data_IF_739856133802
#
_entry.id   IF_739856133802
#
_cell.length_a   1.000
_cell.length_b   1.000
_cell.length_c   1.000
_cell.angle_alpha   90.00
_cell.angle_beta   90.00
_cell.angle_gamma   90.00
#
_symmetry.space_group_name_H-M   'P 1'
#
loop_
_entity.id
_entity.type
_entity.pdbx_description
1 polymer ?
#
# COMPACT_ATOMS: atom_id res chain seq x y z
N UNK A 1 16.85 -3.24 2.85
CA UNK A 1 15.96 -4.45 3.53
C UNK A 1 15.05 -3.99 4.45
N UNK A 2 14.06 -3.70 4.94
CA UNK A 2 12.92 -3.23 5.53
C UNK A 2 13.01 -3.36 7.06
N UNK A 3 13.40 -2.85 7.82
CA UNK A 3 13.29 -3.19 9.22
C UNK A 3 11.97 -3.98 9.68
N UNK A 4 11.85 -5.03 10.42
CA UNK A 4 11.67 -5.93 10.67
C UNK A 4 10.43 -4.73 11.66
N UNK A 5 10.55 -3.89 12.36
CA UNK A 5 9.85 -2.98 13.29
C UNK A 5 9.02 -2.24 12.69
N UNK A 6 9.17 -1.93 11.09
CA UNK A 6 8.78 -0.76 10.38
C UNK A 6 7.59 -1.31 9.83
N UNK A 7 8.03 -3.00 9.23
CA UNK A 7 6.47 -3.86 8.47
C UNK A 7 6.01 -4.01 9.72
N UNK A 8 5.72 -4.25 10.85
CA UNK A 8 4.59 -4.78 11.67
C UNK A 8 4.45 -3.61 12.25
N UNK A 9 4.72 -2.02 12.12
CA UNK A 9 4.09 -1.17 12.14
C UNK A 9 3.25 -0.75 11.33
N UNK A 10 3.14 -0.90 10.22
CA UNK A 10 2.57 -0.76 8.78
C UNK A 10 1.70 -1.73 8.91
N UNK A 11 2.11 -3.16 9.52
CA UNK A 11 0.74 -4.35 9.01
C UNK A 11 -0.13 -4.02 10.27
N UNK A 12 -0.20 -3.40 11.39
CA UNK A 12 -0.31 -2.66 12.10
C UNK A 12 -1.84 -1.63 11.68
N UNK A 13 -1.20 -0.93 11.02
CA UNK A 13 -2.08 0.40 10.66
C UNK A 13 -2.28 -0.20 9.19
N UNK A 14 -2.51 -1.16 8.87
CA UNK A 14 -2.71 -1.73 7.28
C UNK A 14 -3.91 -1.22 7.02
N UNK A 15 -4.88 -0.71 7.73
CA UNK A 15 -6.16 -0.04 7.45
C UNK A 15 -5.89 1.00 6.58
N UNK A 16 -4.85 1.77 6.55
CA UNK A 16 -4.56 2.34 5.79
C UNK A 16 -4.51 1.80 4.25
N UNK A 17 -3.68 0.97 4.15
CA UNK A 17 -4.00 0.71 2.59
C UNK A 17 -4.93 0.15 2.49
N UNK A 18 -5.45 -1.17 3.36
CA UNK A 18 -7.12 -1.19 2.65
C UNK A 18 -7.57 0.49 1.65
N UNK A 19 -7.90 1.40 2.72
CA UNK A 19 -8.59 2.51 2.21
C UNK A 19 -7.64 2.76 0.87
N UNK A 20 -6.43 2.79 0.83
CA UNK A 20 -5.89 2.85 -0.69
C UNK A 20 -6.67 2.57 -1.67
N UNK A 21 -6.28 1.15 -1.64
CA UNK A 21 -6.49 -0.01 -2.42
C UNK A 21 -8.25 -0.15 -2.52
N UNK A 22 -8.94 0.34 -2.00
CA UNK A 22 -10.27 0.58 -1.73
C UNK A 22 -10.74 2.33 -2.77
N UNK A 23 -9.59 3.07 -2.44
CA UNK A 23 -10.39 4.43 -3.55
C UNK A 23 -9.76 3.84 -4.79
N UNK A 24 -8.49 3.14 -4.86
CA UNK A 24 -8.28 2.89 -6.41
C UNK A 24 -9.66 1.80 -7.51
N UNK A 25 -10.31 1.48 -6.62
CA UNK A 25 -11.79 0.98 -6.86
C UNK A 25 -11.57 -0.75 -6.92
N UNK A 26 -10.58 -1.04 -6.00
CA UNK A 26 -10.34 -2.58 -5.52
C UNK A 26 -11.69 -3.11 -4.65
N UNK A 27 -12.20 -4.23 -5.33
CA UNK A 27 -13.04 -4.83 -4.27
C UNK A 27 -12.20 -6.21 -3.89
N UNK A 28 -12.65 -6.55 -2.57
CA UNK A 28 -12.10 -8.04 -1.62
C UNK A 28 -12.15 -9.20 -3.11
N UNK A 29 -13.02 -9.22 -3.64
CA UNK A 29 -13.52 -10.42 -4.69
C UNK A 29 -12.14 -10.04 -5.62
N UNK A 30 -11.58 -9.48 -6.18
CA UNK A 30 -10.47 -9.53 -6.86
C UNK A 30 -9.22 -10.19 -6.86
N UNK A 31 -8.91 -10.97 -7.97
CA UNK A 31 -8.13 -12.09 -7.57
C UNK A 31 -6.22 -11.76 -7.17
N UNK A 32 -6.53 -10.75 -6.99
CA UNK A 32 -4.96 -9.99 -6.81
C UNK A 32 -5.17 -9.13 -5.53
N UNK A 33 -6.33 -9.35 -4.90
CA UNK A 33 -6.50 -8.47 -3.86
C UNK A 33 -5.27 -8.31 -2.60
N UNK A 34 -5.05 -9.99 -2.11
CA UNK A 34 -4.23 -10.30 -1.15
C UNK A 34 -2.94 -10.30 -1.55
N UNK A 35 -2.38 -9.51 -2.76
CA UNK A 35 -1.17 -9.31 -2.74
C UNK A 35 -0.50 -7.53 -2.96
N UNK A 36 -1.86 -6.91 -3.55
CA UNK A 36 -2.39 -5.56 -3.26
C UNK A 36 -1.77 -5.05 -2.19
N UNK A 37 -2.49 -5.79 -1.11
CA UNK A 37 -2.18 -5.51 0.32
C UNK A 37 -1.02 -6.08 1.00
N UNK A 38 -0.11 -6.90 0.49
CA UNK A 38 1.04 -7.05 0.79
C UNK A 38 2.17 -6.01 0.49
N UNK A 39 1.81 -5.73 -1.17
CA UNK A 39 2.84 -4.42 -2.00
C UNK A 39 2.26 -3.06 -1.35
N UNK A 40 1.35 -3.10 -0.69
CA UNK A 40 0.66 -1.94 0.02
C UNK A 40 1.53 -1.73 1.07
N UNK A 41 1.41 -2.78 1.80
CA UNK A 41 2.32 -2.71 3.59
C UNK A 41 3.74 -2.68 2.93
N UNK A 42 3.98 -3.76 2.32
CA UNK A 42 5.70 -3.16 2.33
C UNK A 42 6.05 -1.92 1.69
N UNK A 43 5.31 -1.34 0.80
CA UNK A 43 5.50 0.27 0.20
C UNK A 43 5.12 1.30 2.15
N UNK A 44 4.18 0.73 2.49
CA UNK A 44 4.12 1.67 3.96
C UNK A 44 5.15 1.59 4.23
N UNK A 45 5.64 0.23 4.78
CA UNK A 45 7.04 0.29 5.63
C UNK A 45 8.15 0.77 5.17
N UNK A 46 8.32 1.05 3.67
CA UNK A 46 9.27 1.69 3.56
C UNK A 46 9.76 2.97 3.46
N UNK A 47 8.51 3.61 3.41
CA UNK A 47 8.04 4.85 4.18
C UNK A 47 7.94 5.28 5.38
N UNK A 48 8.08 4.58 6.29
CA UNK A 48 8.31 4.87 7.81
C UNK A 48 9.92 4.51 7.92
N UNK A 49 10.29 3.89 6.97
CA UNK A 49 11.42 3.73 7.84
C UNK A 49 12.70 5.08 6.51
N UNK A 50 12.03 5.69 5.13
CA UNK A 50 12.73 6.39 4.98
C UNK A 50 12.48 8.16 5.43
N UNK A 51 11.55 8.45 6.41
CA UNK A 51 10.70 9.44 6.58
C UNK A 51 10.62 9.35 8.38
N UNK A 52 10.59 10.14 9.39
CA UNK A 52 9.64 10.12 10.20
C UNK A 52 9.10 11.78 10.77
N UNK A 53 8.63 12.11 9.33
CA UNK A 53 7.90 13.47 9.36
C UNK A 53 6.27 13.40 9.54
N UNK A 54 5.85 14.28 10.22
CA UNK A 54 4.18 14.78 9.81
C UNK A 54 3.96 14.32 8.78
N UNK A 55 2.77 13.66 8.41
CA UNK A 55 1.99 13.58 7.34
C UNK A 55 2.58 12.01 6.09
N UNK A 56 3.22 11.18 7.08
CA UNK A 56 4.12 9.82 6.14
C UNK A 56 2.72 9.15 5.99
N UNK A 57 1.72 9.09 6.14
CA UNK A 57 0.43 8.18 6.69
C UNK A 57 0.10 8.77 5.16
N UNK A 58 -0.39 9.96 5.18
CA UNK A 58 -0.97 10.55 4.05
C UNK A 58 -0.30 10.59 2.28
N UNK A 59 0.92 10.46 2.67
CA UNK A 59 1.53 10.35 1.09
C UNK A 59 2.34 8.94 1.38
N UNK A 60 1.87 7.58 2.29
CA UNK A 60 1.66 6.80 1.69
C UNK A 60 0.62 6.34 1.28
N UNK A 61 -0.54 6.68 1.88
CA UNK A 61 -1.83 6.36 1.24
C UNK A 61 -2.22 6.65 -0.10
N UNK A 62 -1.31 7.98 -0.85
CA UNK A 62 -1.14 8.36 -2.21
C UNK A 62 -0.41 7.51 -2.65
N UNK A 63 0.80 7.17 -2.55
CA UNK A 63 1.68 6.32 -3.28
C UNK A 63 0.98 4.89 -3.43
N UNK A 64 0.43 4.21 -2.00
CA UNK A 64 -0.06 2.65 -2.66
C UNK A 64 -1.49 3.20 -3.42
N UNK A 65 -2.22 3.74 -3.41
CA UNK A 65 -3.14 4.57 -4.27
C UNK A 65 -2.53 4.48 -6.35
N UNK A 66 -1.80 5.16 -6.10
CA UNK A 66 -1.37 5.00 -7.22
C UNK A 66 -0.13 3.79 -7.91
N UNK A 67 0.24 3.27 -7.06
CA UNK A 67 0.77 1.62 -7.08
C UNK A 67 -0.26 0.65 -7.72
N UNK A 68 -1.60 0.99 -6.90
CA UNK A 68 -2.73 -0.01 -7.43
C UNK A 68 -3.22 0.38 -9.03
N UNK A 69 -3.04 1.47 -9.03
CA UNK A 69 -3.63 2.35 -9.78
C UNK A 69 -2.83 1.74 -11.37
N UNK A 70 -1.34 1.61 -11.06
CA UNK A 70 -0.45 1.24 -12.26
C UNK A 70 -0.34 -0.45 -12.39
N UNK A 71 -0.85 -0.98 -11.30
CA UNK A 71 -0.49 -2.18 -11.60
C UNK A 71 -1.74 -3.14 -12.09
N UNK A 72 -2.93 -2.27 -11.83
CA UNK A 72 -4.13 -2.68 -12.36
C UNK A 72 -4.22 -2.26 -14.31
N UNK A 73 -3.61 -0.56 -14.69
CA UNK A 73 -2.99 -0.69 -15.67
C UNK A 73 -2.60 -1.48 -16.86
N UNK A 74 -1.51 -2.06 -15.71
CA UNK A 74 -0.52 -3.40 -16.35
C UNK A 74 -1.51 -4.81 -17.14
N UNK A 75 -1.95 -5.19 -15.47
CA UNK A 75 -3.36 -5.82 -16.56
C UNK A 75 -3.68 -5.60 -17.07
N UNK A 76 -4.45 -4.81 -17.47
CA UNK A 76 -5.38 -3.97 -18.51
C UNK A 76 -4.74 -4.74 -20.22
N UNK A 77 -3.80 -4.21 -20.29
CA UNK A 77 -2.84 -4.00 -20.79
C UNK A 77 -2.70 -4.95 -21.68
N UNK A 78 -2.55 -5.76 -20.92
CA UNK A 78 -2.09 -7.41 -21.45
C UNK A 78 -3.06 -8.29 -22.16
#
# INVERSE_FOLDING_TARGET
>A
MIKEENFIKAWENRRLVYGAIKAAGVRKDYQEYADLIQDGALIYAGMLEKSQGQDIDRLAFKKILWHTLDELRKVQCR
#
